data_IF_827866238216
#
_entry.id   IF_827866238216
#
_cell.length_a   1.000
_cell.length_b   1.000
_cell.length_c   1.000
_cell.angle_alpha   90.00
_cell.angle_beta   90.00
_cell.angle_gamma   90.00
#
_symmetry.space_group_name_H-M   'P 1'
#
loop_
_entity.id
_entity.type
_entity.pdbx_description
1 polymer ?
#
# COMPACT_ATOMS: atom_id res chain seq x y z
N UNK A 1 7.37 -26.52 34.87
CA UNK A 1 6.34 -26.06 34.78
C UNK A 1 6.70 -24.53 34.93
N UNK A 2 5.74 -23.82 35.36
CA UNK A 2 6.48 -21.84 35.48
C UNK A 2 6.65 -21.77 36.71
N UNK A 3 6.11 -22.52 37.75
CA UNK A 3 6.38 -22.95 39.27
C UNK A 3 8.04 -23.32 39.58
N UNK A 4 8.51 -24.50 38.41
CA UNK A 4 9.76 -24.68 38.89
C UNK A 4 10.93 -23.49 38.61
N UNK A 5 10.40 -23.28 37.52
CA UNK A 5 11.25 -21.49 36.83
C UNK A 5 11.15 -20.67 38.25
N UNK A 6 10.27 -20.35 38.83
CA UNK A 6 9.98 -19.36 39.55
C UNK A 6 10.87 -19.83 41.17
N UNK A 7 10.52 -21.01 41.49
CA UNK A 7 11.14 -21.74 42.47
C UNK A 7 12.67 -21.48 42.64
N UNK A 8 13.32 -21.92 41.11
CA UNK A 8 14.66 -22.03 40.84
C UNK A 8 15.42 -20.69 40.70
N UNK A 9 14.63 -19.92 40.35
CA UNK A 9 15.27 -18.26 40.40
C UNK A 9 14.79 -17.67 42.20
N UNK A 10 13.99 -18.11 42.58
CA UNK A 10 13.73 -17.75 43.97
C UNK A 10 15.24 -18.43 44.68
N UNK A 11 15.14 -19.96 44.54
CA UNK A 11 15.95 -20.37 45.88
C UNK A 11 17.07 -20.37 45.96
N UNK A 12 18.40 -20.44 44.63
CA UNK A 12 19.75 -20.45 44.64
C UNK A 12 20.53 -19.61 43.70
N UNK A 13 19.77 -18.70 42.74
CA UNK A 13 19.54 -18.12 41.48
C UNK A 13 20.95 -18.95 40.52
N UNK A 14 20.95 -19.77 40.59
CA UNK A 14 21.30 -21.07 39.35
C UNK A 14 20.55 -21.47 38.70
N UNK A 15 21.23 -20.03 37.38
CA UNK A 15 20.03 -20.70 36.23
C UNK A 15 20.35 -21.82 35.56
N UNK A 16 22.08 -22.75 35.82
CA UNK A 16 22.19 -24.04 34.98
C UNK A 16 21.92 -24.83 35.49
N UNK A 17 20.88 -25.30 36.53
CA UNK A 17 19.90 -26.35 36.73
C UNK A 17 18.46 -26.20 35.71
N UNK A 18 18.48 -25.20 35.15
CA UNK A 18 17.21 -24.83 34.17
C UNK A 18 17.24 -24.75 33.43
N UNK A 19 18.57 -24.75 32.28
CA UNK A 19 18.97 -25.36 31.26
C UNK A 19 18.83 -26.60 30.87
N UNK A 20 19.23 -27.57 32.15
CA UNK A 20 19.01 -28.90 31.99
C UNK A 20 17.37 -29.29 32.10
N UNK A 21 17.07 -28.55 33.22
CA UNK A 21 15.05 -29.04 33.28
C UNK A 21 14.00 -28.74 32.24
N UNK A 22 14.60 -27.40 31.94
CA UNK A 22 13.53 -27.10 30.92
C UNK A 22 14.20 -26.65 29.59
N UNK A 23 15.08 -26.66 28.51
CA UNK A 23 15.99 -26.45 27.86
C UNK A 23 14.78 -25.12 26.71
N UNK A 24 15.34 -23.95 26.93
CA UNK A 24 14.54 -23.19 26.00
C UNK A 24 14.05 -23.56 24.33
N UNK A 25 15.20 -24.21 24.21
CA UNK A 25 14.78 -24.54 22.47
C UNK A 25 13.46 -25.55 22.18
N UNK A 26 13.42 -26.77 23.70
CA UNK A 26 12.17 -27.45 23.65
C UNK A 26 11.61 -26.86 23.77
N UNK A 27 10.91 -25.78 24.60
CA UNK A 27 9.75 -25.00 25.25
C UNK A 27 9.23 -23.61 23.55
N UNK A 28 10.52 -23.41 22.98
CA UNK A 28 10.21 -22.88 21.86
C UNK A 28 9.97 -23.53 20.47
N UNK A 29 10.59 -24.31 20.32
CA UNK A 29 10.09 -25.40 19.29
C UNK A 29 8.97 -25.22 19.31
N UNK A 30 8.93 -26.38 20.68
CA UNK A 30 7.66 -27.19 20.67
C UNK A 30 6.41 -26.55 21.03
N UNK A 31 6.23 -25.05 21.39
CA UNK A 31 5.38 -23.77 20.55
C UNK A 31 4.81 -24.12 19.43
N UNK A 32 6.30 -24.10 18.58
CA UNK A 32 6.05 -23.44 17.19
C UNK A 32 5.41 -24.75 16.38
N UNK A 33 5.57 -25.92 16.45
CA UNK A 33 4.93 -27.23 16.39
C UNK A 33 3.68 -27.33 16.83
N UNK A 34 3.49 -27.22 18.03
CA UNK A 34 2.01 -27.50 18.24
C UNK A 34 1.12 -26.19 18.55
N UNK A 35 1.56 -25.40 17.78
CA UNK A 35 0.69 -23.64 17.69
C UNK A 35 0.94 -23.25 16.27
N UNK A 36 2.03 -23.48 15.57
CA UNK A 36 1.75 -22.92 14.29
C UNK A 36 1.58 -23.80 12.97
N UNK A 37 0.56 -23.72 12.35
CA UNK A 37 -0.25 -24.53 11.99
C UNK A 37 0.89 -24.89 10.43
N UNK A 38 0.97 -26.05 9.35
CA UNK A 38 1.39 -25.50 8.42
C UNK A 38 0.42 -25.40 7.15
N UNK A 39 1.15 -25.09 6.32
CA UNK A 39 0.49 -24.12 4.69
C UNK A 39 -0.37 -24.85 4.70
N UNK A 40 -0.19 -25.71 3.96
CA UNK A 40 -1.71 -26.82 3.80
C UNK A 40 -3.38 -26.78 4.79
N UNK A 41 -2.82 -26.46 6.01
CA UNK A 41 -3.79 -26.26 6.73
C UNK A 41 -4.07 -24.89 7.17
N UNK A 42 -3.37 -23.75 6.94
CA UNK A 42 -3.26 -22.62 7.80
C UNK A 42 -4.27 -21.97 6.42
N UNK A 43 -4.03 -21.91 4.51
CA UNK A 43 -4.94 -22.00 3.83
C UNK A 43 -6.33 -21.92 3.75
N UNK A 44 -6.54 -22.85 3.95
CA UNK A 44 -7.60 -23.41 4.64
C UNK A 44 -8.89 -22.66 5.18
N UNK A 45 -8.36 -21.72 6.22
CA UNK A 45 -8.89 -20.55 7.20
C UNK A 45 -8.64 -19.46 6.66
N UNK A 46 -7.40 -18.88 5.96
CA UNK A 46 -6.90 -17.51 6.09
C UNK A 46 -7.14 -17.33 4.49
N UNK A 47 -6.96 -18.09 3.09
CA UNK A 47 -7.57 -17.91 2.09
C UNK A 47 -8.66 -17.09 2.07
N UNK A 48 -9.56 -17.84 2.26
CA UNK A 48 -11.31 -17.28 1.69
C UNK A 48 -11.01 -15.78 2.79
N UNK A 49 -10.31 -15.24 3.97
CA UNK A 49 -10.38 -14.00 3.98
C UNK A 49 -10.02 -12.66 3.12
N UNK A 50 -8.73 -13.58 2.25
CA UNK A 50 -7.36 -12.41 1.54
C UNK A 50 -7.48 -12.56 0.52
N UNK A 51 -8.65 -13.72 -0.72
CA UNK A 51 -8.89 -13.92 -1.66
C UNK A 51 -10.45 -13.95 -2.03
N UNK A 52 -10.60 -13.20 -3.20
CA UNK A 52 -12.27 -13.06 -3.35
C UNK A 52 -12.58 -14.04 -4.47
N UNK A 53 -11.60 -14.57 -4.73
CA UNK A 53 -11.92 -15.54 -6.06
C UNK A 53 -12.80 -16.31 -5.68
N UNK A 54 -13.56 -17.49 -7.36
CA UNK A 54 -13.92 -18.68 -6.93
C UNK A 54 -13.26 -19.40 -6.03
N UNK A 55 -13.48 -19.83 -4.82
CA UNK A 55 -13.13 -21.07 -4.09
C UNK A 55 -13.23 -22.52 -4.81
N UNK A 56 -14.58 -22.31 -5.14
CA UNK A 56 -14.37 -24.08 -6.06
C UNK A 56 -14.46 -24.19 -7.07
N UNK A 57 -13.78 -23.41 -7.64
CA UNK A 57 -12.87 -22.98 -8.83
C UNK A 57 -11.93 -23.92 -9.02
N UNK A 58 -11.12 -24.57 -9.79
CA UNK A 58 -9.68 -25.60 -10.08
C UNK A 58 -8.35 -24.82 -9.29
N UNK A 59 -8.38 -23.55 -9.49
CA UNK A 59 -7.60 -22.40 -8.89
C UNK A 59 -7.77 -22.84 -7.55
N UNK A 60 -8.76 -22.20 -6.99
CA UNK A 60 -9.17 -21.94 -5.56
C UNK A 60 -9.26 -23.12 -4.69
N UNK A 61 -9.44 -24.54 -5.41
CA UNK A 61 -9.00 -25.86 -4.62
C UNK A 61 -7.49 -25.65 -4.72
N UNK A 62 -6.83 -25.63 -5.58
CA UNK A 62 -5.25 -25.29 -5.73
C UNK A 62 -4.78 -24.64 -4.53
N UNK A 63 -4.93 -23.42 -4.67
CA UNK A 63 -4.91 -22.22 -3.89
C UNK A 63 -4.85 -23.03 -2.30
N UNK A 64 -6.28 -23.25 -1.89
CA UNK A 64 -6.89 -23.96 -0.52
C UNK A 64 -5.98 -24.77 0.01
N UNK A 65 -5.80 -26.11 -0.91
CA UNK A 65 -4.98 -27.60 -0.38
C UNK A 65 -3.34 -27.20 -0.53
N UNK A 66 -2.73 -25.79 -1.17
CA UNK A 66 -1.71 -25.80 -0.82
C UNK A 66 -0.72 -26.80 -2.76
N UNK A 67 -1.55 -26.95 -3.52
CA UNK A 67 -1.06 -28.11 -4.33
C UNK A 67 -0.06 -27.06 -5.20
N UNK A 68 1.10 -28.67 -5.11
CA UNK A 68 2.09 -28.44 -5.78
C UNK A 68 2.34 -28.07 -7.43
N UNK A 69 0.84 -29.10 -7.81
CA UNK A 69 1.01 -29.57 -9.49
C UNK A 69 0.20 -28.46 -9.80
N UNK A 70 -0.75 -27.69 -8.94
CA UNK A 70 -2.00 -26.78 -9.69
C UNK A 70 -1.10 -25.23 -10.16
N UNK A 71 -1.75 -24.56 -10.71
CA UNK A 71 -1.43 -23.22 -11.09
C UNK A 71 -0.31 -22.62 -10.35
N UNK A 72 0.89 -21.66 -10.50
CA UNK A 72 1.37 -21.44 -9.52
C UNK A 72 0.91 -19.93 -9.77
N UNK A 73 0.61 -19.51 -8.36
CA UNK A 73 -0.05 -18.44 -7.59
C UNK A 73 0.25 -17.99 -6.39
N UNK A 74 1.40 -17.00 -6.52
CA UNK A 74 1.90 -16.11 -5.35
C UNK A 74 1.51 -14.39 -5.76
N UNK A 75 1.64 -14.54 -4.00
CA UNK A 75 1.63 -12.91 -3.58
C UNK A 75 2.90 -11.97 -3.17
N UNK A 76 2.92 -11.22 -3.99
CA UNK A 76 4.68 -10.72 -3.21
C UNK A 76 4.12 -9.31 -2.21
N UNK A 77 4.73 -10.02 -1.30
CA UNK A 77 4.70 -9.14 0.15
C UNK A 77 5.66 -8.34 0.54
N UNK A 78 7.10 -8.40 -0.06
CA UNK A 78 7.76 -7.30 0.08
C UNK A 78 8.72 -7.31 -1.12
N UNK A 79 9.47 -6.49 -1.78
CA UNK A 79 10.90 -6.02 -2.64
C UNK A 79 11.95 -5.85 -1.77
N UNK A 80 12.97 -6.66 -2.35
CA UNK A 80 14.48 -5.43 -1.93
C UNK A 80 15.30 -5.37 -2.56
N UNK A 81 16.69 -4.86 -2.90
CA UNK A 81 17.46 -4.85 -3.72
C UNK A 81 18.28 -5.46 -3.44
N UNK A 82 19.10 -6.42 -4.21
CA UNK A 82 20.35 -6.68 -4.06
C UNK A 82 21.33 -5.84 -5.19
N UNK A 83 22.48 -5.59 -4.45
CA UNK A 83 23.31 -4.17 -5.37
C UNK A 83 23.60 -5.14 -6.50
N UNK A 84 23.89 -6.31 -6.23
CA UNK A 84 24.36 -7.14 -7.70
C UNK A 84 23.10 -7.54 -9.00
N UNK A 85 22.05 -8.26 -8.37
CA UNK A 85 21.48 -8.71 -9.06
C UNK A 85 20.13 -7.89 -9.26
N UNK A 86 19.83 -6.51 -8.67
CA UNK A 86 18.57 -5.62 -8.44
C UNK A 86 17.48 -6.07 -7.76
N UNK A 87 16.25 -6.06 -8.40
CA UNK A 87 14.72 -6.15 -7.52
C UNK A 87 14.56 -7.69 -7.61
N UNK A 88 14.75 -8.10 -5.96
CA UNK A 88 14.02 -9.31 -5.42
C UNK A 88 12.88 -9.25 -4.93
N UNK A 89 11.56 -9.79 -5.85
CA UNK A 89 10.16 -9.99 -5.17
C UNK A 89 10.05 -11.40 -4.43
N UNK A 90 9.86 -10.98 -3.09
CA UNK A 90 9.61 -12.08 -1.85
C UNK A 90 8.42 -12.13 -1.86
N UNK A 91 7.57 -13.17 -1.53
CA UNK A 91 6.12 -13.73 -1.49
C UNK A 91 5.38 -15.25 -1.37
N UNK A 92 4.56 -14.87 -0.91
CA UNK A 92 3.96 -16.25 -0.32
C UNK A 92 3.59 -17.07 -1.71
N UNK A 93 3.98 -18.43 -2.07
CA UNK A 93 3.43 -19.04 -2.94
C UNK A 93 2.24 -19.61 -2.65
N UNK A 94 1.02 -20.26 -2.91
CA UNK A 94 0.04 -20.38 -2.42
C UNK A 94 -0.51 -21.66 -3.07
N UNK A 95 -0.29 -21.95 -4.36
CA UNK A 95 -0.26 -22.66 -5.32
C UNK A 95 0.85 -22.85 -6.42
N UNK A 96 1.04 -24.28 -7.18
CA UNK A 96 1.83 -24.36 -7.65
C UNK A 96 3.45 -24.80 -7.37
N UNK A 97 4.31 -24.83 -8.52
CA UNK A 97 5.60 -24.66 -8.54
C UNK A 97 6.44 -23.88 -9.08
N UNK A 98 7.69 -22.80 -8.91
CA UNK A 98 7.91 -22.47 -9.30
C UNK A 98 8.90 -22.18 -9.92
N UNK A 99 9.76 -22.34 -10.71
CA UNK A 99 10.65 -22.51 -11.50
C UNK A 99 11.78 -21.28 -12.54
N UNK A 100 13.23 -21.69 -12.03
CA UNK A 100 13.61 -20.85 -12.98
C UNK A 100 13.56 -20.43 -14.40
N UNK A 101 13.93 -19.48 -15.19
CA UNK A 101 12.98 -19.64 -16.32
C UNK A 101 11.56 -19.30 -17.19
N UNK A 102 10.40 -19.80 -16.15
CA UNK A 102 8.99 -19.61 -15.79
C UNK A 102 9.12 -17.98 -16.19
N UNK A 103 7.75 -17.91 -16.99
CA UNK A 103 6.92 -16.59 -17.46
C UNK A 103 5.71 -16.64 -16.63
N UNK A 104 5.73 -15.75 -16.03
CA UNK A 104 4.45 -15.26 -14.80
C UNK A 104 4.21 -14.13 -16.09
N UNK A 105 2.58 -13.66 -15.07
CA UNK A 105 1.96 -12.70 -15.20
C UNK A 105 1.82 -12.22 -14.52
N UNK A 106 1.80 -10.68 -13.99
CA UNK A 106 1.38 -9.67 -12.89
C UNK A 106 0.02 -9.39 -13.45
N UNK A 107 -0.48 -9.95 -12.27
CA UNK A 107 -2.14 -9.51 -12.90
C UNK A 107 -2.79 -8.01 -12.49
N UNK A 108 -2.30 -7.49 -11.49
CA UNK A 108 -2.42 -6.47 -11.31
C UNK A 108 -2.07 -5.16 -12.75
N UNK A 109 -1.01 -5.14 -12.88
CA UNK A 109 -0.53 -4.85 -14.33
C UNK A 109 -0.85 -5.18 -15.82
N UNK A 110 -1.69 -6.14 -15.71
CA UNK A 110 -1.72 -7.29 -17.03
C UNK A 110 -0.29 -7.33 -17.46
N UNK A 111 0.73 -6.99 -17.18
CA UNK A 111 2.56 -7.67 -17.99
C UNK A 111 2.75 -9.06 -17.22
N UNK A 112 3.69 -9.21 -18.47
CA UNK A 112 4.31 -10.39 -18.29
C UNK A 112 5.64 -9.80 -17.45
N UNK A 113 6.14 -11.05 -16.98
CA UNK A 113 7.54 -11.27 -16.47
C UNK A 113 7.97 -12.59 -16.63
N UNK A 114 9.49 -12.66 -16.44
CA UNK A 114 10.26 -13.81 -16.73
C UNK A 114 10.99 -13.84 -15.07
N UNK A 115 11.09 -14.97 -14.20
CA UNK A 115 11.92 -15.44 -13.47
C UNK A 115 13.31 -16.05 -14.19
N UNK A 116 13.89 -15.32 -13.50
CA UNK A 116 15.23 -15.55 -13.99
C UNK A 116 16.04 -16.64 -12.96
N UNK A 117 15.92 -16.52 -11.80
CA UNK A 117 15.95 -17.75 -10.53
C UNK A 117 15.17 -17.50 -9.29
N UNK A 118 14.96 -18.40 -9.10
CA UNK A 118 14.12 -18.79 -7.59
C UNK A 118 15.32 -19.14 -6.40
N UNK A 119 15.09 -18.50 -5.51
CA UNK A 119 15.74 -18.40 -4.49
C UNK A 119 15.14 -18.45 -2.92
N UNK A 120 15.39 -18.66 -2.15
CA UNK A 120 15.05 -18.36 -0.76
C UNK A 120 16.06 -17.55 -0.02
N UNK A 121 15.18 -16.97 1.22
CA UNK A 121 16.20 -16.52 2.25
C UNK A 121 16.34 -16.85 3.66
N UNK A 122 17.87 -17.59 3.84
CA UNK A 122 18.36 -18.12 5.08
C UNK A 122 18.99 -16.64 6.23
N UNK A 123 18.00 -15.75 6.80
CA UNK A 123 18.46 -14.86 7.60
C UNK A 123 18.82 -14.12 6.05
N UNK A 124 19.75 -13.26 6.31
CA UNK A 124 20.60 -12.13 5.21
C UNK A 124 21.37 -12.82 4.28
N UNK A 125 21.24 -14.13 4.10
CA UNK A 125 22.29 -14.94 3.05
C UNK A 125 20.98 -15.02 1.69
N UNK A 126 21.01 -15.31 0.87
CA UNK A 126 20.57 -15.65 -0.42
C UNK A 126 21.39 -16.81 -0.62
N UNK A 127 20.09 -18.14 -1.20
CA UNK A 127 20.28 -19.04 -1.42
C UNK A 127 19.71 -19.55 -2.80
N UNK A 128 20.29 -19.73 -4.31
CA UNK A 128 19.62 -20.29 -5.05
C UNK A 128 18.69 -21.91 -5.07
N UNK A 129 17.84 -22.31 -5.58
CA UNK A 129 17.14 -23.74 -5.51
C UNK A 129 17.26 -23.62 -6.91
N UNK A 130 16.84 -23.28 -8.02
CA UNK A 130 16.06 -23.76 -9.11
C UNK A 130 14.46 -23.60 -8.72
N UNK A 131 13.81 -24.50 -8.24
CA UNK A 131 12.31 -24.66 -7.74
C UNK A 131 11.95 -24.39 -6.35
N UNK A 132 10.95 -23.94 -6.28
CA UNK A 132 10.33 -24.18 -4.89
C UNK A 132 8.63 -24.22 -5.17
N UNK A 133 8.29 -25.30 -4.42
CA UNK A 133 7.07 -25.67 -4.60
C UNK A 133 5.63 -25.17 -3.41
N UNK A 134 4.63 -25.19 -3.44
CA UNK A 134 3.69 -24.24 -2.58
C UNK A 134 3.95 -24.24 -1.26
N UNK A 135 3.56 -23.29 -0.75
CA UNK A 135 3.53 -23.06 1.20
C UNK A 135 4.81 -22.58 1.32
N UNK A 136 6.08 -22.56 0.07
CA UNK A 136 6.84 -21.24 0.65
C UNK A 136 7.35 -20.27 0.01
N UNK A 137 8.36 -19.38 0.52
CA UNK A 137 8.53 -18.31 0.54
C UNK A 137 9.70 -17.38 -0.49
N UNK A 138 9.46 -18.01 -1.93
CA UNK A 138 10.21 -17.67 -2.88
C UNK A 138 10.63 -16.70 -3.14
N UNK A 139 12.00 -16.40 -3.00
CA UNK A 139 12.71 -14.82 -3.34
C UNK A 139 13.03 -15.19 -5.23
N UNK A 140 12.26 -14.07 -6.12
CA UNK A 140 12.21 -14.41 -7.37
C UNK A 140 13.10 -13.24 -7.73
N UNK A 141 13.79 -13.38 -8.80
CA UNK A 141 14.93 -12.48 -9.41
C UNK A 141 13.65 -12.09 -10.76
N UNK A 142 14.21 -11.23 -12.01
CA UNK A 142 13.75 -11.13 -12.74
C UNK A 142 12.73 -10.43 -13.23
N UNK A 143 11.97 -9.21 -12.19
CA UNK A 143 10.00 -9.11 -11.84
C UNK A 143 10.77 -7.55 -11.65
N UNK A 144 10.74 -7.06 -12.10
CA UNK A 144 11.47 -5.42 -12.26
C UNK A 144 10.75 -4.74 -11.79
N UNK A 145 9.30 -4.59 -13.00
CA UNK A 145 8.02 -4.23 -12.70
C UNK A 145 7.36 -4.71 -11.35
N UNK A 146 7.57 -5.56 -10.60
CA UNK A 146 6.67 -5.83 -9.96
C UNK A 146 6.65 -4.66 -8.36
N UNK A 147 5.69 -5.04 -7.74
CA UNK A 147 5.81 -4.25 -6.65
C UNK A 147 5.30 -5.13 -5.86
N UNK A 148 5.37 -4.73 -4.14
CA UNK A 148 4.70 -5.41 -2.82
C UNK A 148 3.14 -4.97 -2.97
N UNK A 149 2.58 -6.29 -2.72
CA UNK A 149 1.45 -6.39 -2.71
C UNK A 149 0.15 -6.91 -4.11
N UNK A 150 1.41 -7.01 -4.93
CA UNK A 150 0.65 -7.61 -6.28
C UNK A 150 0.71 -8.83 -6.41
N UNK A 151 -0.16 -9.39 -7.14
CA UNK A 151 -0.58 -11.27 -7.82
C UNK A 151 0.37 -11.14 -8.58
N UNK A 152 0.86 -12.47 -8.96
CA UNK A 152 1.80 -12.98 -10.03
C UNK A 152 1.29 -14.57 -9.96
N UNK A 153 1.39 -15.00 -11.34
CA UNK A 153 0.57 -16.61 -11.74
C UNK A 153 0.83 -16.65 -13.14
N UNK A 154 1.10 -18.24 -13.52
CA UNK A 154 1.16 -18.65 -14.55
C UNK A 154 0.02 -18.53 -15.43
N UNK A 155 -1.10 -17.95 -14.66
CA UNK A 155 -2.46 -18.06 -15.69
C UNK A 155 -2.94 -16.94 -15.31
N UNK A 156 -3.67 -16.07 -17.03
CA UNK A 156 -3.68 -15.02 -16.62
C UNK A 156 -5.20 -14.97 -16.71
N UNK A 157 -5.73 -13.42 -15.79
CA UNK A 157 -7.15 -13.23 -15.54
C UNK A 157 -7.70 -13.76 -14.35
N UNK A 158 -6.30 -14.43 -13.73
CA UNK A 158 -7.45 -14.44 -12.05
C UNK A 158 -7.60 -13.52 -11.35
N UNK A 159 -8.71 -14.12 -10.27
CA UNK A 159 -8.77 -12.79 -9.14
C UNK A 159 -7.53 -12.30 -8.24
N UNK A 160 -6.94 -10.95 -7.98
CA UNK A 160 -6.05 -10.67 -7.16
C UNK A 160 -6.22 -11.30 -5.54
N UNK A 161 -5.19 -11.34 -5.13
CA UNK A 161 -4.90 -11.43 -3.83
C UNK A 161 -5.70 -9.75 -3.30
N UNK A 162 -6.08 -9.50 -2.05
CA UNK A 162 -6.58 -8.57 -1.50
C UNK A 162 -5.10 -7.74 -1.11
N UNK A 163 -4.61 -6.54 -1.95
CA UNK A 163 -3.19 -6.19 -1.48
C UNK A 163 -3.32 -6.00 0.37
N UNK A 164 -2.28 -5.87 0.81
CA UNK A 164 -1.98 -5.47 2.28
C UNK A 164 -1.91 -4.02 1.98
N UNK A 165 -2.99 -3.68 3.00
CA UNK A 165 -3.33 -2.53 3.14
C UNK A 165 -2.27 -2.10 3.70
N UNK A 166 -1.08 -1.03 3.62
CA UNK A 166 -0.55 -0.69 3.81
C UNK A 166 -1.32 1.10 4.50
N UNK A 167 -1.30 1.02 5.90
CA UNK A 167 -2.24 2.05 6.30
C UNK A 167 -2.70 3.00 6.69
N UNK A 168 -1.79 3.61 6.10
CA UNK A 168 -2.53 5.57 6.14
C UNK A 168 -0.98 6.02 5.06
N UNK A 169 -2.06 7.28 4.74
CA UNK A 169 -1.35 8.64 3.78
C UNK A 169 -0.22 8.72 5.03
N UNK A 170 1.53 9.32 3.93
CA UNK A 170 2.05 9.92 4.82
C UNK A 170 1.91 11.03 5.88
N UNK A 171 1.82 11.14 6.74
CA UNK A 171 1.70 12.47 7.60
C UNK A 171 2.64 13.27 7.84
N UNK A 172 4.53 13.16 7.27
CA UNK A 172 5.46 14.24 7.13
C UNK A 172 6.27 14.26 6.32
N UNK A 173 6.40 15.49 5.68
CA UNK A 173 7.04 15.49 4.55
C UNK A 173 8.49 16.56 4.60
N UNK A 174 9.40 16.53 4.20
CA UNK A 174 10.68 17.01 3.80
C UNK A 174 11.32 17.41 2.39
N UNK A 175 11.72 18.48 2.15
CA UNK A 175 12.23 18.61 0.84
C UNK A 175 13.51 18.39 1.18
N UNK A 176 13.96 17.39 0.08
CA UNK A 176 15.38 17.14 -0.05
C UNK A 176 15.69 17.62 -1.52
N UNK A 177 17.21 17.85 -1.15
CA UNK A 177 18.50 18.24 -2.13
C UNK A 177 19.61 17.87 -2.65
N UNK A 178 20.00 17.22 -3.33
CA UNK A 178 21.62 16.77 -3.35
C UNK A 178 22.59 18.62 -2.89
N UNK A 179 23.47 18.34 -1.93
CA UNK A 179 24.53 19.36 -2.09
C UNK A 179 24.85 19.74 -3.43
N UNK A 180 25.12 18.88 -3.99
CA UNK A 180 26.30 19.19 -5.22
C UNK A 180 25.25 18.37 -6.50
N UNK A 181 25.10 19.18 -8.03
CA UNK A 181 23.99 19.19 -8.75
C UNK A 181 24.15 17.78 -9.51
N UNK A 182 26.18 17.52 -9.22
CA UNK A 182 26.36 16.35 -10.00
C UNK A 182 25.81 14.83 -9.97
N UNK A 183 25.20 14.47 -8.65
CA UNK A 183 24.78 13.78 -7.36
C UNK A 183 23.54 13.26 -8.13
N UNK A 184 22.75 14.63 -8.42
CA UNK A 184 20.88 14.32 -8.57
C UNK A 184 20.57 13.04 -9.44
N UNK A 185 21.57 12.73 -10.69
CA UNK A 185 21.22 11.14 -10.70
C UNK A 185 20.88 10.00 -9.93
N UNK A 186 22.07 10.49 -9.48
CA UNK A 186 22.16 9.27 -8.41
C UNK A 186 21.41 9.15 -7.19
N UNK A 187 21.11 10.71 -6.84
CA UNK A 187 19.71 10.48 -5.49
C UNK A 187 18.43 9.89 -6.20
N UNK A 188 18.04 10.17 -7.22
CA UNK A 188 16.97 10.11 -8.02
C UNK A 188 16.48 8.41 -8.09
N UNK A 189 17.84 7.85 -8.30
CA UNK A 189 17.97 6.66 -8.34
C UNK A 189 17.87 5.77 -7.34
N UNK A 190 18.67 6.19 -6.46
CA UNK A 190 18.52 6.26 -4.52
C UNK A 190 17.00 5.61 -4.04
N UNK A 191 16.41 7.18 -4.75
CA UNK A 191 15.24 7.70 -3.79
C UNK A 191 14.33 6.45 -4.65
N UNK A 192 14.42 6.36 -5.91
CA UNK A 192 13.65 5.14 -6.96
C UNK A 192 13.48 3.66 -5.93
N UNK A 193 14.83 3.29 -5.84
CA UNK A 193 15.29 2.23 -4.75
C UNK A 193 14.77 1.99 -3.39
N UNK A 194 14.87 3.18 -2.58
CA UNK A 194 14.20 3.27 -1.29
C UNK A 194 12.58 3.00 -1.60
N UNK A 195 11.72 3.89 -2.68
CA UNK A 195 9.93 3.48 -2.92
C UNK A 195 9.81 2.35 -3.11
N UNK A 196 10.74 1.25 -4.30
CA UNK A 196 10.42 -0.17 -4.20
C UNK A 196 10.61 -0.78 -2.70
N UNK A 197 11.57 -0.54 -2.22
CA UNK A 197 11.26 -1.57 -0.83
C UNK A 197 10.84 -0.99 0.04
N UNK A 198 10.36 0.21 0.34
CA UNK A 198 9.23 0.77 1.36
C UNK A 198 8.31 1.32 0.68
N UNK A 199 7.31 0.55 0.75
CA UNK A 199 5.70 1.20 -0.03
C UNK A 199 5.20 2.55 0.60
N UNK A 200 5.79 2.52 2.06
CA UNK A 200 5.11 3.86 2.64
C UNK A 200 6.17 5.27 2.48
N UNK A 201 7.09 5.02 1.92
CA UNK A 201 8.04 5.98 1.48
C UNK A 201 7.56 6.81 -0.11
N UNK A 202 6.47 7.85 0.65
CA UNK A 202 6.22 8.43 -1.57
C UNK A 202 6.66 9.82 -1.12
N UNK A 203 7.67 9.73 -2.89
CA UNK A 203 8.70 10.58 -3.35
C UNK A 203 7.51 11.52 -4.41
N UNK A 204 7.74 12.92 -4.35
CA UNK A 204 7.10 13.94 -5.06
C UNK A 204 8.05 14.89 -5.65
N UNK A 205 7.56 15.17 -7.02
CA UNK A 205 8.94 16.15 -7.59
C UNK A 205 7.93 17.21 -7.58
N UNK A 206 7.78 18.49 -6.59
CA UNK A 206 7.16 19.67 -6.97
C UNK A 206 7.09 20.40 -8.37
N UNK A 207 6.05 20.62 -8.70
CA UNK A 207 6.45 21.07 -10.57
C UNK A 207 6.29 22.53 -10.29
N UNK A 208 6.02 22.90 -9.46
CA UNK A 208 6.25 24.83 -9.54
C UNK A 208 7.80 25.11 -8.47
N UNK A 209 8.05 24.04 -7.82
CA UNK A 209 9.26 24.73 -7.04
C UNK A 209 10.23 23.93 -7.78
N UNK A 210 10.31 22.17 -8.64
CA UNK A 210 11.05 21.29 -9.04
C UNK A 210 11.93 21.28 -7.80
N UNK A 211 11.69 20.85 -6.74
CA UNK A 211 11.95 20.14 -5.15
C UNK A 211 11.35 19.08 -4.99
N UNK A 212 12.13 18.48 -5.11
CA UNK A 212 12.04 16.45 -4.53
C UNK A 212 11.50 15.90 -3.11
N UNK A 213 10.30 16.34 -2.61
CA UNK A 213 9.25 16.14 -1.60
C UNK A 213 9.63 14.51 -1.44
N UNK A 214 9.75 13.95 0.09
CA UNK A 214 10.09 13.14 0.53
C UNK A 214 8.72 12.84 1.76
N UNK A 215 8.34 12.41 2.13
CA UNK A 215 6.71 12.15 2.66
C UNK A 215 6.56 10.64 3.42
N UNK A 216 7.07 10.43 4.71
CA UNK A 216 6.79 9.25 5.22
C UNK A 216 5.49 9.51 6.41
N UNK A 217 5.83 8.23 7.25
CA UNK A 217 4.67 7.98 8.28
C UNK A 217 5.28 8.74 9.50
N UNK A 218 6.65 9.15 9.79
CA UNK A 218 6.69 9.89 11.14
C UNK A 218 8.28 10.37 11.06
N UNK A 219 8.83 11.39 11.57
CA UNK A 219 9.98 11.42 11.96
C UNK A 219 11.52 10.41 11.88
N UNK A 220 10.96 9.42 12.38
CA UNK A 220 12.61 8.47 12.64
C UNK A 220 12.09 7.81 10.82
N UNK A 221 10.99 7.55 10.77
CA UNK A 221 10.65 7.02 9.14
C UNK A 221 11.72 7.65 8.13
N UNK A 222 11.85 9.30 8.09
CA UNK A 222 12.20 9.51 7.17
C UNK A 222 14.01 10.38 7.74
N UNK A 223 14.23 9.95 8.78
CA UNK A 223 15.74 10.21 9.39
C UNK A 223 15.86 9.04 8.76
N UNK A 224 15.36 7.54 8.67
CA UNK A 224 16.40 6.56 8.53
C UNK A 224 16.43 6.77 6.83
N UNK A 225 15.55 6.89 6.58
CA UNK A 225 15.58 6.95 5.01
C UNK A 225 16.75 8.16 4.45
N UNK A 226 16.92 9.54 5.25
CA UNK A 226 18.15 10.01 4.96
C UNK A 226 19.49 9.30 5.26
N UNK A 227 19.39 8.56 6.43
CA UNK A 227 20.76 8.02 6.56
C UNK A 227 20.98 7.00 5.53
N UNK A 228 20.08 6.18 4.81
CA UNK A 228 20.36 5.14 3.55
C UNK A 228 20.63 6.02 2.74
N UNK A 229 20.51 7.23 2.15
CA UNK A 229 20.77 8.47 1.11
C UNK A 229 22.33 8.70 1.65
N UNK A 230 22.41 9.05 2.39
CA UNK A 230 23.66 9.34 3.15
C UNK A 230 25.15 8.04 3.06
N UNK A 231 24.62 6.74 3.40
CA UNK A 231 25.21 5.53 2.98
C UNK A 231 25.50 5.40 1.74
N UNK A 232 24.62 5.68 0.79
CA UNK A 232 24.95 5.54 -0.46
C UNK A 232 25.83 6.66 -1.09
N UNK A 233 26.31 7.50 -0.18
CA UNK A 233 27.29 8.50 -0.76
C UNK A 233 27.04 9.69 -1.11
N UNK A 234 26.09 10.15 -0.81
CA UNK A 234 25.23 11.39 -1.58
C UNK A 234 24.99 12.21 -0.16
N UNK A 235 25.70 13.66 -0.73
CA UNK A 235 25.29 14.52 0.67
C UNK A 235 24.35 14.87 -0.07
N UNK A 236 23.23 14.98 1.18
CA UNK A 236 22.09 16.20 1.00
C UNK A 236 21.50 17.17 1.61
N UNK A 237 20.87 17.88 1.37
CA UNK A 237 20.63 19.43 1.84
C UNK A 237 19.23 18.72 2.40
N UNK A 238 18.52 18.54 3.64
CA UNK A 238 17.29 18.88 3.98
C UNK A 238 16.39 19.61 4.72
N UNK A 239 15.07 19.81 4.32
CA UNK A 239 14.28 21.20 5.27
C UNK A 239 13.62 20.37 6.02
N UNK A 240 13.25 21.60 7.22
CA UNK A 240 12.87 21.23 8.57
C UNK A 240 11.78 20.07 8.22
N UNK A 241 11.39 19.41 8.83
CA UNK A 241 9.78 18.12 9.02
C UNK A 241 8.68 18.59 8.93
N UNK A 242 7.51 18.83 8.07
CA UNK A 242 6.42 19.59 7.82
C UNK A 242 5.27 18.70 8.41
N UNK A 243 4.87 19.01 9.26
CA UNK A 243 3.40 17.92 9.16
C UNK A 243 2.15 18.49 8.84
N UNK A 244 1.38 17.15 8.09
CA UNK A 244 0.44 17.43 6.90
C UNK A 244 -1.06 17.58 8.12
N UNK A 245 -1.32 18.91 8.20
CA UNK A 245 -2.06 19.01 9.20
C UNK A 245 -3.48 18.64 8.01
N UNK A 246 -4.44 18.21 8.54
CA UNK A 246 -5.74 18.28 7.57
C UNK A 246 -7.14 18.13 8.43
N UNK A 247 -8.25 19.16 8.32
CA UNK A 247 -9.34 19.31 8.67
C UNK A 247 -10.50 18.86 8.22
N UNK A 248 -11.39 18.72 9.23
CA UNK A 248 -12.76 18.18 8.85
C UNK A 248 -13.84 18.60 9.47
N UNK A 249 -14.69 18.54 9.06
CA UNK A 249 -15.81 18.54 10.14
C UNK A 249 -16.95 17.98 10.66
N UNK A 250 -17.28 18.01 11.63
CA UNK A 250 -17.84 17.48 12.54
C UNK A 250 -19.51 17.27 12.20
N UNK A 251 -20.09 18.42 11.75
CA UNK A 251 -20.98 19.08 11.33
C UNK A 251 -21.75 19.44 10.36
N UNK A 252 -22.83 19.62 9.70
CA UNK A 252 -23.18 21.06 8.91
C UNK A 252 -22.91 22.21 9.22
N UNK A 253 -22.69 23.19 8.67
CA UNK A 253 -22.63 24.03 8.66
C UNK A 253 -23.45 24.93 8.67
N UNK A 254 -24.19 26.65 9.44
CA UNK A 254 -24.79 27.41 8.61
C UNK A 254 -24.84 27.71 7.18
N UNK A 255 -25.44 28.05 6.92
CA UNK A 255 -25.52 29.15 5.87
C UNK A 255 -24.54 30.11 5.52
N UNK A 256 -23.31 30.39 5.08
CA UNK A 256 -22.50 31.80 5.51
C UNK A 256 -22.60 32.28 3.73
N UNK A 257 -22.64 33.70 3.95
CA UNK A 257 -22.78 34.36 2.77
C UNK A 257 -21.44 35.08 2.27
N UNK A 258 -20.84 34.87 1.47
CA UNK A 258 -19.43 35.43 0.51
C UNK A 258 -20.33 36.12 -0.81
N UNK A 259 -19.11 37.26 -0.95
CA UNK A 259 -19.35 38.08 -2.16
C UNK A 259 -17.98 37.72 -3.11
N UNK A 260 -18.66 37.71 -4.64
CA UNK A 260 -17.70 37.87 -5.64
C UNK A 260 -16.61 38.70 -5.06
N UNK A 261 -14.94 38.59 -5.73
CA UNK A 261 -14.53 40.22 -5.96
C UNK A 261 -14.89 41.03 -6.35
N UNK A 262 -15.45 41.40 -7.35
CA UNK A 262 -16.18 42.52 -7.74
C UNK A 262 -17.24 42.92 -6.70
N UNK A 263 -18.04 42.37 -5.51
CA UNK A 263 -19.03 42.76 -5.22
C UNK A 263 -20.53 42.36 -5.67
N UNK A 264 -20.43 42.54 -6.85
CA UNK A 264 -21.67 42.24 -7.24
C UNK A 264 -22.73 40.94 -7.39
N UNK A 265 -21.77 40.00 -6.76
CA UNK A 265 -22.56 38.12 -7.00
C UNK A 265 -22.76 37.70 -5.33
N UNK A 266 -23.68 37.72 -5.02
CA UNK A 266 -23.54 37.01 -3.25
C UNK A 266 -23.65 35.34 -3.61
N UNK A 267 -23.09 34.90 -2.91
CA UNK A 267 -22.65 33.26 -3.30
C UNK A 267 -23.30 32.67 -1.51
N UNK A 268 -24.19 31.95 -1.49
CA UNK A 268 -24.38 31.27 -0.03
C UNK A 268 -23.89 30.04 -0.25
N UNK A 269 -23.32 29.47 0.88
CA UNK A 269 -22.20 28.01 0.73
C UNK A 269 -23.03 27.42 2.16
N UNK A 270 -22.83 26.45 2.30
CA UNK A 270 -23.00 25.33 3.17
C UNK A 270 -21.82 24.03 3.15
N UNK A 271 -21.36 23.50 3.89
CA UNK A 271 -20.77 22.87 3.94
C UNK A 271 -21.37 21.77 5.11
N UNK A 272 -21.79 20.42 4.55
CA UNK A 272 -21.88 19.08 5.27
C UNK A 272 -20.79 17.68 5.31
N UNK A 273 -20.44 17.18 6.08
CA UNK A 273 -20.13 16.17 6.27
C UNK A 273 -20.27 15.02 5.28
N UNK A 274 -19.61 14.46 4.43
CA UNK A 274 -19.79 13.27 3.09
C UNK A 274 -19.54 12.19 3.96
N UNK A 275 -20.58 11.30 3.13
CA UNK A 275 -20.39 9.88 3.81
C UNK A 275 -19.04 9.25 3.33
N UNK A 276 -18.36 8.39 4.44
CA UNK A 276 -16.96 7.62 4.17
C UNK A 276 -17.04 7.20 3.07
N UNK A 277 -17.63 6.71 2.71
CA UNK A 277 -17.97 5.44 1.28
C UNK A 277 -17.96 6.39 -0.15
N UNK A 278 -18.67 7.53 -0.02
CA UNK A 278 -18.61 8.21 -1.17
C UNK A 278 -17.32 8.97 -1.37
N UNK A 279 -16.52 9.66 -0.25
CA UNK A 279 -15.23 10.19 0.51
C UNK A 279 -14.23 9.18 0.09
N UNK A 280 -14.40 7.56 0.06
CA UNK A 280 -13.63 6.40 -0.02
C UNK A 280 -13.32 6.53 -1.82
N UNK A 281 -14.43 6.87 -2.38
CA UNK A 281 -14.61 6.52 -4.18
C UNK A 281 -14.09 7.84 -4.63
N UNK A 282 -13.84 9.27 -3.76
CA UNK A 282 -13.69 10.16 -4.45
C UNK A 282 -11.73 9.95 -4.08
N UNK A 283 -11.23 9.37 -3.18
CA UNK A 283 -9.74 9.10 -3.18
C UNK A 283 -8.96 8.10 -4.00
N UNK A 284 -10.06 7.25 -4.32
CA UNK A 284 -9.55 5.92 -5.06
C UNK A 284 -9.77 6.16 -6.62
N UNK A 285 -10.45 7.18 -7.19
CA UNK A 285 -10.26 7.66 -8.35
C UNK A 285 -11.96 7.03 -9.27
N UNK A 286 -12.98 6.29 -7.97
CA UNK A 286 -13.99 6.38 -8.71
C UNK A 286 -15.25 6.58 -9.34
N UNK A 287 -15.05 7.84 -8.25
CA UNK A 287 -15.63 8.82 -8.49
C UNK A 287 -14.25 10.24 -9.28
N UNK A 288 -14.03 10.50 -10.36
CA UNK A 288 -13.22 11.25 -10.49
C UNK A 288 -13.77 12.67 -12.24
N UNK A 289 -13.26 13.40 -11.90
CA UNK A 289 -13.67 14.58 -12.99
C UNK A 289 -13.46 14.37 -14.64
N UNK A 290 -12.55 12.82 -14.96
CA UNK A 290 -12.17 12.45 -15.85
C UNK A 290 -13.37 11.30 -16.75
N UNK A 291 -14.50 10.66 -15.20
CA UNK A 291 -15.58 10.10 -16.21
C UNK A 291 -17.11 10.81 -16.31
N UNK A 292 -17.41 10.13 -17.15
CA UNK A 292 -18.98 10.60 -17.35
C UNK A 292 -20.03 11.15 -15.98
N UNK A 293 -20.26 12.26 -16.48
CA UNK A 293 -21.55 12.77 -15.60
C UNK A 293 -22.37 11.78 -15.30
N UNK A 294 -22.70 11.11 -15.88
CA UNK A 294 -23.95 10.15 -16.38
C UNK A 294 -23.69 9.47 -15.26
N UNK A 295 -22.56 8.73 -15.66
CA UNK A 295 -22.50 7.11 -14.93
C UNK A 295 -22.02 7.87 -13.06
N UNK A 296 -21.56 8.81 -12.88
CA UNK A 296 -21.01 9.58 -11.43
C UNK A 296 -22.54 9.49 -10.83
N UNK A 297 -22.98 10.45 -11.58
CA UNK A 297 -24.77 10.86 -10.99
C UNK A 297 -25.44 9.26 -10.89
N UNK A 298 -25.27 8.31 -11.65
CA UNK A 298 -25.81 6.75 -11.27
C UNK A 298 -25.23 6.16 -10.09
N UNK A 299 -23.84 6.19 -9.86
CA UNK A 299 -23.25 5.85 -8.45
C UNK A 299 -23.53 6.32 -7.95
N UNK A 300 -23.96 7.86 -7.79
CA UNK A 300 -24.18 8.80 -6.16
C UNK A 300 -25.72 8.19 -6.07
N UNK A 301 -26.69 8.12 -6.61
CA UNK A 301 -27.75 7.74 -6.62
C UNK A 301 -28.09 5.69 -6.14
N UNK A 302 -27.23 5.26 -6.71
CA UNK A 302 -27.18 3.76 -6.33
C UNK A 302 -26.16 3.53 -4.33
N UNK A 303 -25.65 4.45 -4.19
CA UNK A 303 -25.35 5.33 -2.58
C UNK A 303 -26.61 5.70 -2.01
N UNK A 304 -27.74 6.28 -2.51
CA UNK A 304 -28.75 7.00 -1.48
C UNK A 304 -28.50 8.62 -2.11
N UNK A 305 -28.43 8.96 -2.49
CA UNK A 305 -28.19 10.55 -3.11
C UNK A 305 -29.74 10.67 -4.14
N UNK A 306 -30.50 12.11 -3.68
CA UNK A 306 -31.42 11.98 -3.99
C UNK A 306 -30.96 12.16 -5.79
N UNK A 307 -31.65 11.99 -7.09
CA UNK A 307 -31.55 11.87 -8.50
C UNK A 307 -30.95 13.62 -8.75
N UNK A 308 -31.53 14.40 -8.29
CA UNK A 308 -31.78 15.84 -8.54
C UNK A 308 -30.77 16.41 -7.53
N UNK A 309 -29.97 16.01 -6.57
CA UNK A 309 -28.79 16.54 -5.90
C UNK A 309 -27.40 15.59 -6.83
N UNK A 310 -27.85 14.52 -6.90
CA UNK A 310 -26.31 13.76 -7.83
C UNK A 310 -26.25 14.49 -9.38
N UNK A 311 -26.73 15.24 -9.63
CA UNK A 311 -27.28 15.46 -11.18
C UNK A 311 -26.13 16.90 -11.10
N UNK A 312 -26.42 17.48 -10.33
CA UNK A 312 -25.75 18.87 -9.80
C UNK A 312 -24.65 19.00 -9.07
N UNK A 313 -23.57 18.00 -8.96
CA UNK A 313 -22.07 17.90 -8.40
C UNK A 313 -22.13 18.38 -9.59
N UNK A 314 -20.74 19.31 -8.82
CA UNK A 314 -19.79 20.04 -10.26
C UNK A 314 -18.49 19.63 -10.01
N UNK A 315 -17.90 19.05 -9.16
CA UNK A 315 -16.75 18.37 -8.98
C UNK A 315 -16.02 18.00 -7.82
N UNK A 316 -15.55 17.12 -8.19
CA UNK A 316 -15.01 15.76 -7.20
C UNK A 316 -13.77 16.21 -6.65
N UNK A 317 -13.26 16.20 -5.72
CA UNK A 317 -11.53 16.29 -5.12
C UNK A 317 -11.10 14.89 -4.72
N UNK A 318 -10.01 14.53 -5.35
CA UNK A 318 -9.03 13.36 -4.53
C UNK A 318 -8.29 13.14 -3.43
N UNK A 319 -8.79 14.44 -2.43
CA UNK A 319 -9.05 14.50 -1.40
C UNK A 319 -10.60 13.62 0.13
N UNK A 320 -11.16 13.59 -1.18
CA UNK A 320 -12.79 12.81 -0.37
C UNK A 320 -14.03 14.14 -0.53
N UNK A 321 -13.70 15.27 -1.36
CA UNK A 321 -14.59 16.28 -1.30
C UNK A 321 -15.12 16.23 -2.57
N UNK A 322 -16.75 16.99 -2.30
CA UNK A 322 -17.64 16.81 -3.06
C UNK A 322 -18.47 18.57 -3.90
N UNK A 323 -18.10 18.99 -4.34
CA UNK A 323 -18.76 20.48 -4.66
C UNK A 323 -20.11 20.51 -5.58
N UNK A 324 -20.90 20.58 -5.21
CA UNK A 324 -22.57 20.41 -5.47
C UNK A 324 -23.45 22.07 -5.71
N UNK A 325 -23.95 22.20 -6.58
CA UNK A 325 -24.45 23.71 -6.68
C UNK A 325 -26.19 23.19 -6.41
N UNK A 326 -26.09 23.92 -5.29
CA UNK A 326 -27.25 24.36 -4.38
C UNK A 326 -28.15 25.06 -5.56
N UNK A 327 -28.14 25.71 -6.50
CA UNK A 327 -28.81 26.82 -6.36
C UNK A 327 -30.52 26.52 -6.80
N UNK A 328 -31.31 27.33 -6.86
CA UNK A 328 -32.74 27.36 -7.32
C UNK A 328 -33.41 28.61 -8.23
N UNK A 329 -33.54 27.60 -9.05
CA UNK A 329 -33.90 28.98 -10.59
C UNK A 329 -32.88 29.22 -11.08
N UNK A 330 -32.74 29.71 -12.12
CA UNK A 330 -32.29 30.60 -12.86
C UNK A 330 -31.42 31.88 -12.53
N UNK A 331 -30.29 31.15 -12.41
CA UNK A 331 -29.07 32.73 -11.82
C UNK A 331 -28.08 32.26 -12.65
N UNK A 332 -27.54 33.31 -13.15
CA UNK A 332 -26.00 33.42 -13.34
C UNK A 332 -24.51 33.24 -12.59
N UNK A 333 -24.83 31.32 -12.52
CA UNK A 333 -23.66 31.50 -11.95
C UNK A 333 -22.39 31.15 -12.54
N UNK A 334 -22.67 30.94 -13.80
CA UNK A 334 -21.60 30.70 -14.76
C UNK A 334 -20.62 31.62 -14.92
N UNK A 335 -20.67 33.06 -14.76
CA UNK A 335 -19.34 33.92 -14.88
C UNK A 335 -18.46 33.90 -12.77
N UNK A 336 -19.09 32.90 -12.15
CA UNK A 336 -18.58 32.87 -10.79
C UNK A 336 -17.89 31.14 -10.49
N UNK A 337 -18.54 30.43 -11.37
CA UNK A 337 -18.07 28.85 -11.50
C UNK A 337 -16.61 28.65 -11.26
N UNK A 338 -15.83 29.26 -12.50
CA UNK A 338 -14.28 29.02 -12.62
C UNK A 338 -13.57 29.54 -11.26
N UNK A 339 -14.06 30.43 -10.70
CA UNK A 339 -13.71 31.51 -9.52
C UNK A 339 -13.69 30.70 -8.23
N UNK A 340 -14.93 29.43 -8.28
CA UNK A 340 -15.73 28.28 -7.22
C UNK A 340 -15.20 27.24 -7.46
N UNK A 341 -14.40 26.93 -8.67
CA UNK A 341 -14.14 25.78 -8.65
C UNK A 341 -12.18 26.22 -8.43
N UNK A 342 -12.10 26.61 -8.63
CA UNK A 342 -10.32 27.14 -8.77
C UNK A 342 -10.06 27.39 -6.56
N UNK A 343 -11.28 27.62 -6.03
CA UNK A 343 -11.10 27.82 -4.42
C UNK A 343 -11.71 26.87 -4.26
N UNK A 344 -11.77 25.55 -4.50
CA UNK A 344 -12.16 24.58 -3.77
C UNK A 344 -11.42 23.33 -4.13
#
# INVERSE_FOLDING_TARGET
TFKDVIDAYSDSGKVEDLIEKAPLADAVLGMVVKHHPPPHVAQKYRVPKIWKGDLESDIGKAILNCDDNGPTVMMIVNMTIDPAAGPVAIGRLFSGTIKDGQNIHIIDTKREGRVQSVNFFMSNIREQVGELGAGNIPALLGLTEARAGQTVSTVNGITMFEPSKYVSEPVIQMAIEPKHPKDLPKLVETLRKLTIEDPNLVIKIDEETGETIMAGMGVLHLDVSVNLIKDAKIDIITSEPLINYRETIGGSSEVVMAKSPNRHNKIFMRVEPLEPEIAEMCRDGTLSEMKDKKEMAQILRDHGWEPDVAKKVMRFDSRGNVMINGTKGVQFVDESTDSLLSGF
#
